data_IF_169599310053
#
_entry.id   IF_169599310053
#
_cell.length_a   1.000
_cell.length_b   1.000
_cell.length_c   1.000
_cell.angle_alpha   90.00
_cell.angle_beta   90.00
_cell.angle_gamma   90.00
#
_symmetry.space_group_name_H-M   'P 1'
#
loop_
_entity.id
_entity.type
_entity.pdbx_description
1 polymer ?
#
# COMPACT_ATOMS: atom_id res chain seq x y z
N UNK A 1 -54.91 -38.53 41.56
CA UNK A 1 -55.30 -38.72 40.87
C UNK A 1 -55.40 -38.60 39.55
N UNK A 2 -55.15 -39.61 39.05
CA UNK A 2 -55.50 -40.18 37.60
C UNK A 2 -55.66 -38.90 35.89
N UNK A 3 -54.49 -40.13 34.90
CA UNK A 3 -54.61 -40.03 33.61
C UNK A 3 -55.36 -39.46 33.26
N UNK A 4 -54.27 -39.12 31.50
CA UNK A 4 -54.96 -39.31 30.14
C UNK A 4 -53.69 -38.94 29.36
N UNK A 5 -52.97 -39.80 28.83
CA UNK A 5 -52.48 -40.27 27.79
C UNK A 5 -52.49 -39.39 26.50
N UNK A 6 -51.21 -39.14 25.37
CA UNK A 6 -51.31 -39.90 24.55
C UNK A 6 -49.67 -39.89 23.80
N UNK A 7 -49.30 -40.86 23.25
CA UNK A 7 -47.73 -41.19 22.78
C UNK A 7 -48.08 -41.07 21.32
N UNK A 8 -46.83 -40.60 21.03
CA UNK A 8 -46.44 -41.10 18.98
C UNK A 8 -44.58 -40.75 19.34
N UNK A 9 -44.00 -41.72 19.43
CA UNK A 9 -43.09 -42.78 19.09
C UNK A 9 -42.75 -42.34 17.04
N UNK A 10 -41.69 -42.54 16.94
CA UNK A 10 -40.93 -42.17 15.83
C UNK A 10 -39.49 -41.85 16.16
N UNK A 11 -39.11 -43.33 16.67
CA UNK A 11 -37.57 -43.69 16.89
C UNK A 11 -36.86 -43.71 15.53
N UNK A 12 -35.86 -43.47 14.85
CA UNK A 12 -35.08 -43.92 14.50
C UNK A 12 -33.35 -43.18 14.31
N UNK A 13 -32.75 -44.01 14.98
CA UNK A 13 -31.27 -43.99 15.59
C UNK A 13 -30.06 -44.51 14.57
N UNK A 14 -29.19 -43.49 15.12
CA UNK A 14 -27.64 -43.99 14.47
C UNK A 14 -27.53 -43.77 13.47
N UNK A 15 -26.11 -42.64 12.95
CA UNK A 15 -24.77 -43.37 12.81
C UNK A 15 -23.77 -42.46 13.12
N UNK A 16 -22.45 -43.62 13.95
CA UNK A 16 -21.19 -42.93 14.70
C UNK A 16 -20.04 -42.65 13.58
N UNK A 17 -19.59 -41.33 13.76
CA UNK A 17 -18.22 -41.73 12.90
C UNK A 17 -17.77 -40.28 13.72
N UNK A 18 -16.61 -40.94 14.90
CA UNK A 18 -15.35 -40.64 15.69
C UNK A 18 -14.31 -40.44 14.47
N UNK A 19 -13.95 -39.71 14.20
CA UNK A 19 -11.76 -40.13 13.67
C UNK A 19 -11.30 -38.94 14.77
N UNK A 20 -11.10 -39.17 15.61
CA UNK A 20 -9.74 -38.75 16.33
C UNK A 20 -8.94 -37.27 15.85
N UNK A 21 -8.89 -35.98 16.89
CA UNK A 21 -7.94 -35.27 16.08
C UNK A 21 -7.85 -34.24 17.58
N UNK A 22 -7.49 -33.74 18.82
CA UNK A 22 -7.24 -33.45 19.69
C UNK A 22 -6.23 -33.91 20.82
N UNK A 23 -5.36 -33.08 21.54
CA UNK A 23 -5.12 -31.80 21.56
C UNK A 23 -3.71 -30.89 21.38
N UNK A 24 -3.95 -29.65 21.47
CA UNK A 24 -2.76 -28.96 23.16
C UNK A 24 -2.68 -27.24 22.65
N UNK A 25 -2.72 -27.41 23.93
CA UNK A 25 -2.94 -25.65 24.54
C UNK A 25 -1.66 -25.17 24.68
N UNK A 26 -1.21 -24.19 24.43
CA UNK A 26 -0.43 -22.83 25.34
C UNK A 26 -0.59 -21.90 24.27
N UNK A 27 -0.43 -20.39 24.80
CA UNK A 27 -0.56 -20.10 25.95
C UNK A 27 -0.89 -18.33 26.21
N UNK A 28 -1.68 -18.22 27.13
CA UNK A 28 -1.96 -16.40 27.18
C UNK A 28 -0.56 -16.18 27.36
N UNK A 29 -0.50 -14.97 27.31
CA UNK A 29 -0.39 -13.81 27.72
C UNK A 29 -0.05 -12.16 27.12
N UNK A 30 -0.34 -10.96 27.22
CA UNK A 30 -0.07 -9.99 27.69
C UNK A 30 -0.76 -8.87 26.67
N UNK A 31 -1.95 -8.13 26.86
CA UNK A 31 -1.97 -6.60 27.16
C UNK A 31 -2.25 -6.07 25.60
N UNK A 32 -3.27 -5.60 25.41
CA UNK A 32 -3.77 -4.39 24.26
C UNK A 32 -4.37 -4.79 23.60
N UNK A 33 -5.64 -4.62 23.55
CA UNK A 33 -6.95 -4.80 22.28
C UNK A 33 -6.77 -4.78 21.41
N UNK A 34 -5.93 -5.51 20.22
CA UNK A 34 -6.10 -5.46 19.01
C UNK A 34 -7.59 -5.05 18.57
N UNK A 35 -7.80 -3.64 18.37
CA UNK A 35 -8.85 -3.13 17.71
C UNK A 35 -8.51 -3.62 16.43
N UNK A 36 -9.56 -4.86 16.23
CA UNK A 36 -9.53 -5.39 14.61
C UNK A 36 -10.60 -4.20 13.66
N UNK A 37 -9.77 -3.38 13.30
CA UNK A 37 -9.99 -2.44 12.25
C UNK A 37 -10.74 -3.42 11.35
N UNK A 38 -11.92 -2.58 10.42
CA UNK A 38 -12.15 -3.10 9.17
C UNK A 38 -10.96 -2.60 8.55
N UNK A 39 -10.38 -4.42 7.51
CA UNK A 39 -9.41 -4.17 6.57
C UNK A 39 -9.58 -3.53 5.00
N UNK A 40 -10.07 -2.51 4.73
CA UNK A 40 -10.40 -2.03 3.78
C UNK A 40 -9.16 -1.66 2.62
N UNK A 41 -8.23 -2.41 1.84
CA UNK A 41 -7.28 -1.98 0.81
C UNK A 41 -6.70 -3.56 0.67
N UNK A 42 -6.49 -4.23 -0.89
CA UNK A 42 -5.38 -5.03 -1.32
C UNK A 42 -4.36 -5.62 -0.60
N UNK A 43 -4.19 -7.02 -0.32
CA UNK A 43 -3.12 -7.41 0.12
C UNK A 43 -1.88 -7.20 -1.18
N UNK A 44 -0.86 -7.35 -0.33
CA UNK A 44 0.91 -6.80 -1.08
C UNK A 44 0.81 -8.16 -2.04
N UNK A 45 -0.02 -9.59 -1.28
CA UNK A 45 0.24 -10.59 -2.33
C UNK A 45 -0.53 -10.01 -3.40
N UNK A 46 -1.85 -9.76 -3.35
CA UNK A 46 -2.94 -9.62 -4.40
C UNK A 46 -2.55 -8.56 -5.37
N UNK A 47 -1.73 -7.76 -4.67
CA UNK A 47 -0.75 -6.55 -5.33
C UNK A 47 -0.07 -7.39 -6.51
N UNK A 48 1.64 -7.66 -6.13
CA UNK A 48 2.23 -8.45 -6.53
C UNK A 48 2.00 -9.38 -7.64
N UNK A 49 0.42 -9.87 -8.20
CA UNK A 49 0.07 -10.84 -8.69
C UNK A 49 -0.97 -9.38 -9.58
N UNK A 50 -1.54 -8.87 -9.70
CA UNK A 50 -1.32 -7.90 -10.68
C UNK A 50 -0.75 -7.12 -10.92
N UNK A 51 0.87 -6.66 -10.79
CA UNK A 51 1.51 -5.91 -11.03
C UNK A 51 2.33 -7.09 -11.82
N UNK A 52 2.65 -8.44 -11.61
CA UNK A 52 3.19 -9.49 -12.31
C UNK A 52 2.44 -9.09 -13.73
N UNK A 53 1.03 -9.24 -13.79
CA UNK A 53 -0.16 -9.81 -14.93
C UNK A 53 0.21 -8.48 -15.90
N UNK A 54 0.04 -7.11 -15.00
CA UNK A 54 0.30 -5.75 -16.25
C UNK A 54 1.34 -5.76 -16.80
N UNK A 55 2.73 -5.66 -15.93
CA UNK A 55 4.07 -6.10 -16.41
C UNK A 55 4.75 -6.80 -17.11
N UNK A 56 3.94 -7.89 -17.64
CA UNK A 56 3.96 -9.13 -18.14
C UNK A 56 5.50 -10.26 -17.65
N UNK A 57 5.58 -9.62 -16.20
CA UNK A 57 6.97 -10.38 -16.14
C UNK A 57 6.20 -11.79 -14.70
N UNK A 58 7.30 -12.30 -14.37
CA UNK A 58 7.03 -12.79 -13.25
C UNK A 58 7.59 -12.27 -11.70
N UNK A 59 7.11 -12.10 -10.60
CA UNK A 59 7.53 -11.56 -9.45
C UNK A 59 7.69 -12.49 -8.18
N UNK A 60 9.02 -12.65 -7.44
CA UNK A 60 9.41 -13.25 -6.42
C UNK A 60 8.94 -12.92 -5.26
N UNK A 61 9.60 -13.22 -4.73
CA UNK A 61 9.83 -12.74 -2.76
C UNK A 61 10.21 -10.95 -2.66
N UNK A 62 9.15 -10.62 -1.99
CA UNK A 62 9.12 -9.02 -1.98
C UNK A 62 10.65 -8.87 -1.17
N UNK A 63 11.40 -8.26 -1.17
CA UNK A 63 12.89 -7.15 -0.71
C UNK A 63 12.30 -6.45 0.47
N UNK A 64 12.92 -7.17 1.73
CA UNK A 64 13.02 -6.65 2.78
C UNK A 64 12.97 -4.93 3.28
N UNK A 65 11.94 -4.16 3.37
CA UNK A 65 12.10 -2.75 3.78
C UNK A 65 11.36 -2.63 4.90
N UNK A 66 11.63 -1.44 5.80
CA UNK A 66 10.64 -0.96 6.37
C UNK A 66 9.81 -0.12 6.27
N UNK A 67 8.52 -0.92 6.27
CA UNK A 67 7.36 0.05 6.22
C UNK A 67 6.83 1.20 4.72
N UNK A 68 7.27 -0.10 4.04
CA UNK A 68 6.71 0.60 2.63
C UNK A 68 5.42 1.10 2.50
N UNK A 69 4.23 0.60 3.14
CA UNK A 69 3.19 0.77 2.89
C UNK A 69 2.23 1.75 3.92
N UNK A 70 3.10 2.29 4.61
CA UNK A 70 3.12 3.19 6.05
C UNK A 70 2.03 3.13 6.93
N UNK A 71 1.89 1.39 7.35
CA UNK A 71 1.29 1.05 8.58
C UNK A 71 1.73 1.12 9.66
N UNK A 72 2.92 1.45 10.07
CA UNK A 72 3.31 2.10 11.47
C UNK A 72 3.85 3.65 11.04
N UNK A 73 3.48 4.26 12.16
CA UNK A 73 2.60 3.91 13.29
C UNK A 73 1.41 3.70 13.00
N UNK A 74 0.58 2.88 13.83
CA UNK A 74 -0.91 2.97 13.28
C UNK A 74 -1.49 4.19 14.22
N UNK A 75 -2.37 4.70 13.17
CA UNK A 75 -3.61 5.93 13.76
C UNK A 75 -4.54 5.52 14.32
N UNK A 76 -4.87 5.90 15.64
CA UNK A 76 -5.27 5.46 16.49
C UNK A 76 -6.91 5.32 16.39
N UNK A 77 -7.77 4.98 15.61
CA UNK A 77 -8.83 4.61 15.27
C UNK A 77 -10.12 5.71 14.75
N UNK A 78 -9.49 6.84 14.56
CA UNK A 78 -9.82 7.71 13.68
C UNK A 78 -9.30 8.17 12.31
N UNK A 79 -10.44 8.25 11.59
CA UNK A 79 -10.39 8.67 10.18
C UNK A 79 -9.36 9.94 10.31
N UNK A 80 -8.42 10.37 10.09
CA UNK A 80 -7.29 11.65 9.49
C UNK A 80 -6.45 10.96 9.20
N UNK A 81 -5.29 12.62 9.83
CA UNK A 81 -3.65 12.07 9.29
C UNK A 81 -2.63 12.82 10.92
N UNK A 82 -1.73 12.31 10.39
CA UNK A 82 -0.77 12.91 11.76
C UNK A 82 0.31 12.83 10.82
N UNK A 83 0.75 14.19 11.17
CA UNK A 83 2.57 14.55 11.11
C UNK A 83 3.33 14.09 11.75
N UNK A 84 4.63 13.24 10.83
CA UNK A 84 5.68 12.46 11.94
C UNK A 84 6.83 13.27 11.37
N UNK A 85 7.99 13.78 12.38
CA UNK A 85 9.08 14.29 11.83
C UNK A 85 10.03 13.17 10.90
N UNK A 86 10.07 11.62 11.50
CA UNK A 86 10.17 11.19 10.75
C UNK A 86 9.38 9.35 10.59
N UNK A 87 9.17 8.35 10.24
CA UNK A 87 8.52 7.13 10.14
C UNK A 87 9.62 5.95 10.52
N UNK A 88 9.27 5.04 10.61
CA UNK A 88 10.29 3.82 10.23
C UNK A 88 10.34 3.88 8.81
N UNK A 89 11.58 3.62 8.15
CA UNK A 89 12.04 3.59 6.66
C UNK A 89 11.62 4.70 5.85
N UNK A 90 11.01 6.25 6.20
CA UNK A 90 10.87 7.07 5.61
C UNK A 90 11.10 8.61 6.24
N UNK A 91 11.48 9.40 5.42
CA UNK A 91 11.83 10.41 5.66
C UNK A 91 11.40 11.66 4.81
N UNK A 92 11.04 12.92 5.22
CA UNK A 92 10.78 13.84 4.59
C UNK A 92 11.85 14.82 4.31
N UNK A 93 12.60 15.06 3.53
CA UNK A 93 13.86 15.81 3.54
C UNK A 93 13.36 17.54 3.56
N UNK A 94 12.00 17.68 3.28
CA UNK A 94 11.36 19.04 2.83
C UNK A 94 10.17 19.24 3.68
N UNK A 95 10.18 18.46 5.23
CA UNK A 95 9.27 18.38 5.85
C UNK A 95 8.64 17.57 6.89
N UNK A 96 7.62 16.49 6.60
CA UNK A 96 7.34 16.18 7.27
C UNK A 96 6.77 14.33 6.73
N UNK A 97 6.75 13.61 7.54
CA UNK A 97 6.35 12.65 6.56
C UNK A 97 4.78 12.62 7.41
N UNK A 98 3.57 12.20 6.63
CA UNK A 98 2.46 12.43 7.08
C UNK A 98 1.63 10.74 6.28
N UNK A 99 1.05 10.42 7.49
CA UNK A 99 0.12 9.35 7.29
C UNK A 99 -1.25 9.58 7.69
N UNK A 100 -1.91 9.10 6.95
CA UNK A 100 -3.47 9.22 6.79
C UNK A 100 -4.51 7.96 6.60
N UNK A 101 -5.93 8.40 7.24
CA UNK A 101 -7.03 7.35 6.55
C UNK A 101 -7.96 8.56 5.80
N UNK A 102 -8.24 7.54 5.12
CA UNK A 102 -9.20 8.09 3.99
C UNK A 102 -10.75 7.94 4.64
N UNK A 103 -12.19 8.45 4.85
CA UNK A 103 -13.30 8.41 5.36
C UNK A 103 -14.03 7.31 3.83
N UNK A 104 -13.61 6.18 3.61
CA UNK A 104 -14.60 5.83 2.48
C UNK A 104 -16.42 6.45 2.28
N UNK A 105 -17.17 6.86 3.36
CA UNK A 105 -18.89 7.19 3.94
C UNK A 105 -18.02 8.59 3.26
N UNK A 106 -17.44 9.43 2.97
CA UNK A 106 -17.46 10.53 2.81
C UNK A 106 -16.55 10.78 1.42
N UNK A 107 -15.79 10.06 0.86
CA UNK A 107 -15.23 9.85 -0.54
C UNK A 107 -15.91 9.00 -1.17
N UNK A 108 -15.27 8.53 -2.51
CA UNK A 108 -15.33 7.51 -3.45
C UNK A 108 -14.15 6.55 -2.93
N UNK A 109 -13.07 7.01 -2.34
CA UNK A 109 -11.76 6.09 -2.26
C UNK A 109 -12.12 5.32 -1.14
N UNK A 110 -11.20 3.52 -1.15
CA UNK A 110 -11.11 3.01 0.21
C UNK A 110 -10.10 4.08 1.29
N UNK A 111 -9.84 3.45 1.97
CA UNK A 111 -9.25 4.09 3.07
C UNK A 111 -7.67 4.25 2.78
N UNK A 112 -7.19 2.88 2.26
CA UNK A 112 -5.90 2.88 1.61
C UNK A 112 -5.83 1.69 0.12
N UNK A 113 -5.06 2.05 -0.52
CA UNK A 113 -4.61 0.71 -1.77
C UNK A 113 -4.53 -0.54 -0.94
N UNK A 114 -3.44 -0.49 0.02
CA UNK A 114 -2.90 -1.36 0.73
C UNK A 114 -3.08 -1.11 2.61
N UNK A 115 -3.64 -2.31 3.01
CA UNK A 115 -3.89 -2.35 4.35
C UNK A 115 -4.73 -1.57 4.99
N UNK A 116 -4.39 -0.31 5.45
CA UNK A 116 -5.27 0.37 6.54
C UNK A 116 -4.74 1.83 6.35
N UNK A 117 -3.68 2.80 6.11
CA UNK A 117 -3.17 3.59 6.15
C UNK A 117 -2.23 3.86 4.25
N UNK A 118 -1.80 5.08 4.33
CA UNK A 118 -1.49 5.76 3.22
C UNK A 118 -0.35 6.57 4.03
N UNK A 119 0.88 7.27 2.58
CA UNK A 119 1.24 8.48 2.77
C UNK A 119 0.76 9.35 1.88
N UNK A 120 0.71 10.39 2.65
CA UNK A 120 0.37 11.35 2.23
C UNK A 120 1.25 12.68 1.68
N UNK A 121 1.52 13.15 0.19
CA UNK A 121 2.67 13.88 -0.25
C UNK A 121 0.96 15.35 -0.73
N UNK A 122 2.00 16.38 0.23
CA UNK A 122 1.43 17.81 -0.14
C UNK A 122 2.18 18.67 -1.60
N UNK A 123 1.21 18.86 -2.29
CA UNK A 123 1.59 19.51 -3.54
C UNK A 123 2.40 21.04 -2.88
N UNK A 124 3.58 21.09 -3.19
CA UNK A 124 4.31 22.76 -3.55
C UNK A 124 3.14 23.44 -3.58
N UNK A 125 2.19 24.52 -2.82
CA UNK A 125 1.46 26.07 -3.21
C UNK A 125 2.51 26.91 -3.79
N UNK A 126 2.45 27.66 -4.71
CA UNK A 126 3.44 28.62 -5.51
C UNK A 126 3.91 29.33 -4.59
N UNK A 127 3.60 30.07 -3.35
CA UNK A 127 3.62 31.20 -1.92
C UNK A 127 4.01 30.53 -1.08
N UNK A 128 4.49 29.22 -0.69
CA UNK A 128 5.16 29.01 0.91
C UNK A 128 6.15 27.54 0.28
N UNK A 129 7.43 28.34 0.56
CA UNK A 129 8.23 27.30 0.87
C UNK A 129 8.62 26.69 2.21
N UNK A 130 8.76 25.52 2.57
CA UNK A 130 8.10 25.34 3.81
C UNK A 130 7.56 24.47 4.40
N UNK A 131 6.36 24.37 3.67
CA UNK A 131 4.53 23.20 4.00
C UNK A 131 5.71 22.11 4.28
N UNK A 132 4.69 21.11 5.30
CA UNK A 132 4.75 19.18 5.55
C UNK A 132 4.98 18.94 4.04
N UNK A 133 5.64 17.57 3.85
CA UNK A 133 5.40 16.80 3.40
C UNK A 133 5.32 16.76 1.50
N UNK A 134 5.79 17.55 0.56
CA UNK A 134 5.66 17.39 -0.61
C UNK A 134 6.64 16.21 -1.01
N UNK A 135 7.79 15.83 -0.48
CA UNK A 135 8.36 14.78 -0.46
C UNK A 135 9.13 13.72 0.01
N UNK A 136 8.82 12.38 0.01
CA UNK A 136 9.19 11.46 0.88
C UNK A 136 10.83 10.62 0.27
N UNK A 137 11.23 10.30 1.10
CA UNK A 137 12.38 9.61 0.94
C UNK A 137 12.60 8.01 1.56
N UNK A 138 12.87 7.08 0.98
CA UNK A 138 13.22 5.59 1.29
C UNK A 138 14.22 5.25 0.59
N UNK A 139 14.96 4.39 1.46
CA UNK A 139 16.53 3.67 0.83
C UNK A 139 15.96 1.92 0.80
N UNK A 140 15.81 0.96 -0.04
CA UNK A 140 15.76 -0.10 -0.12
C UNK A 140 16.88 -1.01 -0.71
N UNK A 141 17.21 -1.95 0.08
CA UNK A 141 18.23 -2.78 -0.04
C UNK A 141 18.36 -3.81 -0.50
N UNK A 142 19.35 -4.18 -1.79
CA UNK A 142 18.94 -4.51 -3.29
C UNK A 142 20.31 -5.56 -3.78
N UNK A 143 20.00 -6.52 -4.51
CA UNK A 143 21.43 -7.18 -5.19
C UNK A 143 21.31 -6.10 -6.28
N UNK A 144 22.78 -5.56 -6.83
CA UNK A 144 23.37 -4.84 -7.84
C UNK A 144 23.17 -5.71 -9.14
N UNK A 145 22.78 -5.30 -10.45
CA UNK A 145 22.64 -6.21 -11.44
C UNK A 145 21.76 -6.84 -11.84
N UNK A 146 20.82 -6.87 -10.25
CA UNK A 146 19.29 -7.88 -10.36
C UNK A 146 18.24 -6.96 -10.69
N UNK A 147 16.74 -7.09 -11.47
CA UNK A 147 15.93 -6.66 -11.78
C UNK A 147 14.88 -6.60 -11.32
N UNK A 148 14.32 -5.62 -10.47
CA UNK A 148 13.04 -5.67 -9.89
C UNK A 148 11.79 -4.55 -10.25
N UNK A 149 10.65 -5.35 -9.58
CA UNK A 149 9.55 -4.56 -9.86
C UNK A 149 9.10 -3.21 -8.61
N UNK A 150 9.14 -2.16 -8.61
CA UNK A 150 8.13 -1.62 -7.62
C UNK A 150 6.79 -1.69 -7.91
N UNK A 151 5.91 -1.68 -6.84
CA UNK A 151 4.20 -1.81 -7.22
C UNK A 151 4.16 -0.88 -6.44
N UNK A 152 3.30 0.20 -6.57
CA UNK A 152 2.70 1.29 -5.67
C UNK A 152 1.20 1.41 -6.55
N UNK A 153 0.70 2.24 -5.37
CA UNK A 153 -0.82 3.27 -5.50
C UNK A 153 -0.53 4.18 -5.64
N UNK A 154 -1.10 5.30 -6.29
CA UNK A 154 -1.58 6.72 -6.15
C UNK A 154 -3.35 6.84 -6.27
N UNK A 155 -3.48 8.24 -5.42
CA UNK A 155 -4.54 8.73 -5.49
C UNK A 155 -5.16 9.86 -5.48
N UNK A 156 -6.08 10.89 -5.14
CA UNK A 156 -6.45 12.22 -5.32
C UNK A 156 -7.91 12.23 -4.77
N UNK A 157 -8.08 13.18 -3.82
CA UNK A 157 -9.44 13.90 -3.80
C UNK A 157 -9.87 14.97 -4.62
N UNK A 158 -8.75 15.60 -5.50
CA UNK A 158 -8.63 16.30 -6.77
C UNK A 158 -8.16 16.14 -8.04
N UNK A 159 -8.61 16.43 -9.15
CA UNK A 159 -8.20 16.09 -10.46
C UNK A 159 -6.46 17.34 -10.66
N UNK A 160 -5.85 17.23 -11.43
CA UNK A 160 -4.85 18.11 -11.69
C UNK A 160 -3.59 17.69 -11.05
N UNK A 161 -3.68 16.68 -10.08
CA UNK A 161 -2.40 16.25 -9.32
C UNK A 161 -1.31 15.33 -10.30
N UNK A 162 0.10 15.47 -10.15
CA UNK A 162 0.92 14.68 -10.61
C UNK A 162 2.12 13.96 -9.21
N UNK A 163 2.39 12.81 -9.00
CA UNK A 163 3.83 12.69 -8.69
C UNK A 163 4.59 12.39 -9.61
N UNK A 164 5.86 12.91 -9.03
CA UNK A 164 6.75 12.74 -9.37
C UNK A 164 7.84 11.58 -8.82
N UNK A 165 8.12 10.49 -9.45
CA UNK A 165 8.93 9.40 -8.58
C UNK A 165 10.37 9.36 -9.33
N UNK A 166 11.32 8.84 -8.91
CA UNK A 166 13.18 8.74 -8.55
C UNK A 166 13.22 7.52 -7.97
N UNK A 167 14.28 6.81 -8.75
CA UNK A 167 15.00 5.63 -8.05
C UNK A 167 15.87 5.86 -8.49
N UNK A 168 17.14 6.65 -7.44
CA UNK A 168 18.24 6.61 -7.38
C UNK A 168 19.34 5.21 -7.28
N UNK A 169 20.25 5.23 -8.10
CA UNK A 169 20.78 3.55 -7.82
C UNK A 169 20.46 2.87 -8.90
N UNK A 170 19.63 2.87 -10.25
CA UNK A 170 18.66 1.65 -10.70
C UNK A 170 19.45 2.68 -12.12
N UNK A 171 18.57 1.58 -13.18
CA UNK A 171 18.42 2.36 -14.88
C UNK A 171 17.36 2.78 -14.74
N UNK A 172 16.03 3.42 -14.17
CA UNK A 172 14.98 3.70 -14.57
C UNK A 172 14.72 4.99 -14.54
N UNK A 173 14.58 5.88 -15.56
CA UNK A 173 14.15 7.32 -15.94
C UNK A 173 13.63 8.03 -14.80
N UNK A 174 13.53 9.18 -13.98
CA UNK A 174 12.43 9.35 -13.45
C UNK A 174 11.65 9.79 -13.94
N UNK A 175 9.83 9.42 -13.45
CA UNK A 175 8.93 9.58 -14.21
C UNK A 175 7.65 10.77 -13.15
N UNK A 176 7.07 11.37 -14.14
CA UNK A 176 5.76 12.00 -13.85
C UNK A 176 4.69 11.77 -14.05
N UNK A 177 3.58 11.28 -13.18
CA UNK A 177 2.49 10.55 -13.67
C UNK A 177 1.59 11.20 -13.13
N UNK A 178 0.76 11.08 -13.98
CA UNK A 178 -0.56 12.03 -13.50
C UNK A 178 -2.00 10.88 -12.36
N UNK A 179 -2.30 12.02 -11.72
CA UNK A 179 -2.89 11.24 -10.31
C UNK A 179 -4.11 11.39 -10.82
N UNK A 180 -4.97 10.26 -10.30
CA UNK A 180 -6.09 10.03 -10.81
C UNK A 180 -7.25 10.82 -9.50
N UNK A 181 -8.37 11.32 -9.71
CA UNK A 181 -9.18 11.80 -8.87
C UNK A 181 -9.87 10.61 -8.41
N UNK A 182 -9.95 10.50 -7.20
CA UNK A 182 -11.66 10.25 -6.85
C UNK A 182 -11.67 8.43 -6.67
N UNK A 183 -9.63 7.30 -7.43
CA UNK A 183 -9.72 6.19 -7.43
C UNK A 183 -8.45 6.23 -7.45
N UNK A 184 -8.31 4.81 -6.69
CA UNK A 184 -6.78 4.13 -6.60
C UNK A 184 -6.32 3.78 -7.95
N UNK A 185 -5.53 4.15 -8.58
CA UNK A 185 -4.33 3.47 -9.68
C UNK A 185 -3.26 3.10 -9.06
N UNK A 186 -2.76 1.38 -9.68
CA UNK A 186 -1.79 0.83 -9.39
C UNK A 186 -1.14 1.43 -10.55
N UNK A 187 0.70 1.27 -10.28
CA UNK A 187 1.59 1.85 -11.28
C UNK A 187 2.49 0.54 -11.00
N UNK A 188 3.44 0.35 -11.92
CA UNK A 188 4.73 -0.56 -11.59
C UNK A 188 5.68 0.19 -12.70
N UNK A 189 6.78 -0.12 -11.76
CA UNK A 189 7.87 0.36 -12.13
C UNK A 189 9.08 -0.60 -12.14
N UNK A 190 9.31 -0.92 -13.76
CA UNK A 190 10.80 -1.69 -13.32
C UNK A 190 11.96 -1.10 -13.84
N UNK A 191 12.83 -1.56 -12.98
CA UNK A 191 14.50 -1.37 -12.78
C UNK A 191 15.48 -2.01 -12.96
N UNK A 192 16.53 -1.90 -13.05
CA UNK A 192 17.46 -3.13 -12.78
C UNK A 192 18.60 -1.91 -11.74
N UNK A 193 19.01 -2.98 -10.86
CA UNK A 193 19.72 -2.08 -9.61
C UNK A 193 21.16 -1.99 -10.14
N UNK A 194 22.15 -0.75 -10.19
CA UNK A 194 22.94 -0.30 -10.12
C UNK A 194 24.11 -0.18 -9.06
N UNK A 195 23.37 0.09 -8.06
CA UNK A 195 24.31 -0.51 -6.34
C UNK A 195 23.50 -1.39 -5.74
N UNK A 196 24.11 -1.65 -4.55
CA UNK A 196 23.13 -2.06 -3.49
C UNK A 196 22.00 -1.48 -2.47
N UNK A 197 21.70 -0.41 -3.15
CA UNK A 197 20.96 0.67 -2.23
C UNK A 197 20.29 1.40 -3.13
N UNK A 198 19.16 1.47 -3.63
CA UNK A 198 18.26 2.17 -4.25
C UNK A 198 17.59 3.34 -3.13
N UNK A 199 17.55 4.47 -3.76
CA UNK A 199 16.85 5.27 -2.97
C UNK A 199 15.67 5.87 -3.67
N UNK A 200 14.27 5.87 -3.07
CA UNK A 200 13.29 6.07 -3.91
C UNK A 200 12.97 7.33 -3.39
N UNK A 201 12.60 8.22 -4.60
CA UNK A 201 11.71 9.48 -3.83
C UNK A 201 10.72 9.94 -4.44
N UNK A 202 9.56 10.09 -3.75
CA UNK A 202 8.26 10.84 -4.54
C UNK A 202 7.88 12.18 -3.87
N UNK A 203 7.52 12.87 -5.22
CA UNK A 203 7.24 14.11 -4.98
C UNK A 203 6.19 14.50 -5.58
N UNK A 204 5.22 15.70 -4.63
CA UNK A 204 4.18 16.17 -5.44
C UNK A 204 4.34 17.78 -5.77
N UNK A 205 4.43 17.91 -7.32
CA UNK A 205 4.91 19.20 -7.86
C UNK A 205 3.31 20.17 -7.14
N UNK A 206 3.71 21.13 -7.67
CA UNK A 206 2.70 22.70 -8.03
C UNK A 206 1.82 22.12 -8.86
N UNK A 207 0.43 21.98 -8.44
CA UNK A 207 -0.59 21.92 -9.49
C UNK A 207 -0.50 23.20 -10.79
N UNK A 208 -1.06 22.66 -11.81
CA UNK A 208 -0.79 23.32 -13.38
C UNK A 208 -2.01 24.12 -13.61
N UNK A 209 -2.98 24.25 -12.23
CA UNK A 209 -4.45 24.50 -12.77
C UNK A 209 -4.26 26.24 -12.30
N UNK A 210 -4.94 26.88 -12.87
CA UNK A 210 -5.41 28.93 -12.79
C UNK A 210 -5.80 29.01 -11.63
N UNK A 211 -5.41 29.66 -10.70
CA UNK A 211 -5.95 30.44 -9.21
C UNK A 211 -7.15 30.94 -9.24
N UNK A 212 -7.71 30.85 -10.42
CA UNK A 212 -8.66 31.94 -10.44
C UNK A 212 -10.32 30.99 -9.55
N UNK A 213 -10.37 29.87 -9.47
CA UNK A 213 -12.07 29.39 -9.32
C UNK A 213 -11.87 28.24 -7.81
N UNK A 214 -11.04 28.26 -7.46
CA UNK A 214 -11.20 27.24 -5.86
C UNK A 214 -10.80 28.25 -4.57
N UNK A 215 -11.87 29.05 -4.19
CA UNK A 215 -12.02 29.36 -2.32
C UNK A 215 -11.49 28.02 -2.03
N UNK A 216 -10.56 28.41 -1.29
CA UNK A 216 -9.98 27.73 0.07
C UNK A 216 -11.42 27.13 1.03
N UNK A 217 -11.04 25.88 0.89
CA UNK A 217 -11.91 24.81 1.99
C UNK A 217 -10.47 23.76 1.83
N UNK A 218 -10.90 23.50 3.21
CA UNK A 218 -9.84 22.88 3.94
C UNK A 218 -9.76 21.19 4.00
N UNK A 219 -9.72 21.39 2.98
CA UNK A 219 -10.07 19.94 2.57
C UNK A 219 -8.80 19.89 0.78
N UNK A 220 -7.65 19.36 1.63
CA UNK A 220 -6.04 19.63 1.00
C UNK A 220 -6.09 18.71 -0.26
N UNK A 221 -5.12 19.31 -0.93
CA UNK A 221 -4.63 18.91 -2.74
C UNK A 221 -3.83 17.79 -2.84
N UNK A 222 -4.17 16.45 -1.99
CA UNK A 222 -3.62 16.11 -1.68
C UNK A 222 -2.99 14.63 -2.70
N UNK A 223 -1.46 14.37 -2.72
CA UNK A 223 -1.48 12.85 -3.41
C UNK A 223 -1.63 11.90 -2.41
N UNK A 224 -2.28 10.93 -2.25
CA UNK A 224 -2.38 9.85 -1.28
C UNK A 224 -1.69 8.77 -2.73
N UNK A 225 -0.32 8.43 -1.39
CA UNK A 225 0.69 7.38 -1.81
C UNK A 225 0.71 6.39 -1.35
N UNK A 226 0.99 4.99 -1.83
CA UNK A 226 1.32 3.71 -0.83
C UNK A 226 1.81 2.60 -1.80
N UNK A 227 2.28 1.70 -1.22
CA UNK A 227 3.34 1.14 -1.85
C UNK A 227 3.03 -0.40 -1.53
N UNK A 228 2.53 -1.22 -1.96
CA UNK A 228 3.00 -2.65 -2.28
C UNK A 228 4.06 -3.34 -1.86
N UNK A 229 4.91 -2.97 -2.40
CA UNK A 229 6.21 -3.84 -2.03
C UNK A 229 7.38 -3.29 -3.35
N UNK A 230 8.29 -3.77 -2.83
CA UNK A 230 9.37 -3.96 -4.28
C UNK A 230 9.69 -5.52 -4.33
N UNK A 231 9.39 -6.19 -5.83
CA UNK A 231 9.52 -7.86 -5.80
C UNK A 231 10.79 -7.82 -6.80
N UNK A 232 11.14 -8.73 -7.07
CA UNK A 232 12.56 -9.25 -7.33
C UNK A 232 12.14 -10.00 -8.58
N UNK A 233 12.17 -9.31 -9.74
CA UNK A 233 11.71 -10.47 -11.32
C UNK A 233 12.63 -11.73 -11.43
N UNK A 234 12.26 -12.37 -11.96
CA UNK A 234 12.42 -13.56 -11.90
C UNK A 234 12.13 -14.89 -13.16
N UNK A 235 12.20 -14.04 -14.37
CA UNK A 235 11.78 -14.53 -15.41
C UNK A 235 13.26 -15.11 -15.90
N UNK A 236 13.16 -16.35 -16.39
CA UNK A 236 15.10 -16.41 -16.95
C UNK A 236 14.80 -15.77 -17.96
N UNK A 237 16.57 -16.20 -17.61
CA UNK A 237 16.68 -14.50 -19.39
C UNK A 237 16.09 -15.45 -20.20
N UNK A 238 15.53 -14.89 -21.36
CA UNK A 238 15.33 -14.98 -22.84
C UNK A 238 16.33 -15.56 -23.23
N UNK A 239 16.56 -17.07 -23.46
CA UNK A 239 17.69 -17.46 -24.20
C UNK A 239 17.77 -16.76 -25.37
N UNK A 240 19.16 -15.73 -25.78
CA UNK A 240 18.91 -14.55 -26.90
C UNK A 240 18.77 -15.84 -27.98
N UNK A 241 17.86 -15.39 -29.31
CA UNK A 241 17.97 -16.14 -30.54
C UNK A 241 18.75 -15.78 -31.24
N UNK A 242 20.26 -15.88 -30.77
CA UNK A 242 21.70 -15.52 -31.32
C UNK A 242 21.92 -17.31 -31.77
N UNK A 243 22.17 -17.84 -32.74
CA UNK A 243 22.55 -18.50 -33.66
C UNK A 243 21.23 -19.93 -32.96
N UNK A 244 20.20 -19.79 -34.17
CA UNK A 244 19.83 -20.73 -35.60
C UNK A 244 20.12 -20.38 -36.45
N UNK A 245 21.18 -21.88 -37.19
CA UNK A 245 22.42 -21.75 -38.18
C UNK A 245 21.36 -21.91 -39.59
#
# INVERSE_FOLDING_TARGET
MTNKIRTNEGAAALALALVMGAPLLAADAGCGGAATLPQPGRTALAARETGARSAGVSLCDEVTAANLSFEAPVLGGRVGRSDYAQVDGWEAPTGRVIIGRVDPSRTPLQTSAYGSQHGLLHPLLPVTSGQPGNELETTITVEPGARYALVFSVASLRSGNQLRLRLEGTDAEPRSLPVPEGAWREEVVLFTATGPRVRLEAFAPTPTVDHGALAYNRGEVDVLFDIAGVFRVCDAPTESAADAP
#
